data_IF_131678778675
#
_entry.id   IF_131678778675
#
_cell.length_a   1.000
_cell.length_b   1.000
_cell.length_c   1.000
_cell.angle_alpha   90.00
_cell.angle_beta   90.00
_cell.angle_gamma   90.00
#
_symmetry.space_group_name_H-M   'P 1'
#
loop_
_entity.id
_entity.type
_entity.pdbx_description
1 polymer ?
#
# COMPACT_ATOMS: atom_id res chain seq x y z
N UNK A 1 1.75 -22.96 26.22
CA UNK A 1 2.77 -23.88 25.66
C UNK A 1 3.04 -24.06 24.18
N UNK A 2 4.06 -24.02 24.08
CA UNK A 2 4.62 -23.99 22.41
C UNK A 2 4.02 -23.27 20.93
N UNK A 3 3.66 -21.97 21.88
CA UNK A 3 4.14 -20.54 20.69
C UNK A 3 5.13 -19.94 20.59
N UNK A 4 5.03 -19.55 19.28
CA UNK A 4 6.10 -18.66 18.80
C UNK A 4 5.83 -17.24 19.00
N UNK A 5 6.46 -16.29 18.55
CA UNK A 5 6.11 -15.07 18.59
C UNK A 5 7.24 -14.43 17.45
N UNK A 6 6.98 -13.57 16.40
CA UNK A 6 7.70 -13.53 14.99
C UNK A 6 7.10 -11.48 15.09
N UNK A 7 7.96 -10.83 14.90
CA UNK A 7 7.84 -8.91 15.30
C UNK A 7 8.26 -8.20 14.02
N UNK A 8 7.50 -7.44 13.16
CA UNK A 8 8.14 -6.16 12.48
C UNK A 8 9.49 -5.67 13.03
N UNK A 9 9.68 -4.33 13.18
CA UNK A 9 10.33 -3.74 13.64
C UNK A 9 8.82 -2.68 13.67
N UNK A 10 9.50 -2.28 15.48
CA UNK A 10 8.67 -1.50 16.49
C UNK A 10 9.82 -0.33 17.14
N UNK A 11 8.55 0.55 17.56
CA UNK A 11 9.24 1.45 18.52
C UNK A 11 9.60 0.82 19.57
N UNK A 12 10.45 1.57 19.94
CA UNK A 12 11.78 0.77 21.19
C UNK A 12 10.81 0.36 22.52
N UNK A 13 9.44 1.27 22.72
CA UNK A 13 8.63 1.24 23.75
C UNK A 13 7.65 0.05 23.80
N UNK A 14 7.58 -0.22 22.38
CA UNK A 14 6.54 -1.47 22.14
C UNK A 14 7.33 -2.37 22.06
N UNK A 15 8.87 -2.25 21.58
CA UNK A 15 9.18 -3.95 21.77
C UNK A 15 9.87 -4.03 23.13
N UNK A 16 9.85 -3.47 23.90
CA UNK A 16 9.96 -3.24 25.05
C UNK A 16 8.99 -4.27 26.09
N UNK A 17 7.75 -3.99 25.69
CA UNK A 17 6.82 -4.77 26.02
C UNK A 17 6.90 -5.98 25.60
N UNK A 18 6.49 -6.22 23.81
CA UNK A 18 6.91 -7.02 23.34
C UNK A 18 7.99 -8.15 23.80
N UNK A 19 8.64 -7.71 24.13
CA UNK A 19 10.17 -8.52 24.77
C UNK A 19 10.11 -9.62 25.93
N UNK A 20 9.14 -8.48 26.72
CA UNK A 20 9.24 -8.48 28.37
C UNK A 20 8.05 -10.09 28.50
N UNK A 21 7.10 -9.35 27.68
CA UNK A 21 5.53 -10.41 27.38
C UNK A 21 6.31 -11.93 27.30
N UNK A 22 6.92 -12.03 26.12
CA UNK A 22 7.34 -13.04 25.66
C UNK A 22 8.51 -13.37 26.24
N UNK A 23 9.46 -12.91 26.93
CA UNK A 23 10.61 -13.98 28.05
C UNK A 23 9.43 -14.08 29.14
N UNK A 24 8.55 -13.23 30.23
CA UNK A 24 7.53 -13.92 31.20
C UNK A 24 6.63 -15.01 30.29
N UNK A 25 6.05 -14.92 29.37
CA UNK A 25 5.87 -16.51 29.22
C UNK A 25 6.51 -17.46 28.52
N UNK A 26 8.03 -16.89 28.54
CA UNK A 26 8.63 -18.29 27.74
C UNK A 26 8.63 -18.75 26.42
N UNK A 27 8.10 -17.50 25.31
CA UNK A 27 7.69 -17.85 23.95
C UNK A 27 8.59 -17.45 22.78
N UNK A 28 9.88 -18.13 22.66
CA UNK A 28 11.10 -17.54 21.63
C UNK A 28 10.32 -16.72 20.85
N UNK A 29 11.00 -15.55 20.42
CA UNK A 29 10.68 -14.63 20.07
C UNK A 29 11.49 -14.19 18.73
N UNK A 30 11.35 -14.04 17.88
CA UNK A 30 12.20 -13.99 16.33
C UNK A 30 11.92 -12.16 15.61
N UNK A 31 12.93 -11.43 15.28
CA UNK A 31 12.24 -10.11 14.73
C UNK A 31 12.58 -9.78 13.00
N UNK A 32 11.89 -9.12 12.79
CA UNK A 32 12.06 -9.14 10.89
C UNK A 32 13.87 -8.04 10.83
N UNK A 33 14.64 -8.14 11.76
CA UNK A 33 15.90 -7.39 11.95
C UNK A 33 17.20 -8.63 11.87
N UNK A 34 16.63 -10.16 12.36
CA UNK A 34 17.18 -11.42 12.55
C UNK A 34 17.19 -12.08 10.95
N UNK A 35 16.50 -11.75 9.86
CA UNK A 35 16.38 -11.74 8.02
C UNK A 35 17.35 -10.55 7.69
N UNK A 36 18.50 -11.00 7.02
CA UNK A 36 19.44 -10.08 5.96
C UNK A 36 18.42 -10.58 4.52
N UNK A 37 18.46 -9.80 3.73
CA UNK A 37 17.98 -9.35 2.61
C UNK A 37 19.16 -8.41 1.91
N UNK A 38 19.22 -8.80 0.17
CA UNK A 38 20.06 -8.04 -0.08
C UNK A 38 19.17 -7.60 -1.33
N UNK A 39 18.74 -6.23 -1.50
CA UNK A 39 17.81 -5.67 -2.19
C UNK A 39 18.38 -5.52 -3.81
N UNK A 40 17.69 -6.06 -4.68
CA UNK A 40 18.09 -6.22 -6.09
C UNK A 40 17.40 -4.66 -6.82
N UNK A 41 16.32 -5.12 -6.54
CA UNK A 41 15.47 -3.41 -7.39
C UNK A 41 14.26 -3.37 -6.28
N UNK A 42 13.41 -2.16 -6.53
CA UNK A 42 12.79 -1.81 -6.13
C UNK A 42 11.71 -0.57 -7.10
N UNK A 43 10.47 -1.64 -7.56
CA UNK A 43 9.60 -0.43 -8.45
C UNK A 43 8.18 -0.63 -7.74
N UNK A 44 7.47 0.12 -8.89
CA UNK A 44 5.78 0.30 -9.10
C UNK A 44 5.07 -1.43 -9.00
N UNK A 45 6.31 -2.12 -9.60
CA UNK A 45 5.66 -3.57 -9.60
C UNK A 45 5.94 -4.47 -8.67
N UNK A 46 6.63 -3.89 -8.09
CA UNK A 46 7.16 -4.85 -6.41
C UNK A 46 8.99 -4.92 -6.26
N UNK A 47 9.31 -5.88 -5.65
CA UNK A 47 10.78 -5.75 -5.46
C UNK A 47 11.60 -7.34 -5.86
N UNK A 48 12.68 -6.87 -6.06
CA UNK A 48 13.53 -8.16 -6.03
C UNK A 48 14.73 -7.93 -5.02
N UNK A 49 15.31 -9.07 -4.24
CA UNK A 49 16.11 -9.31 -3.79
C UNK A 49 16.46 -10.36 -3.35
N UNK A 50 17.89 -10.79 -3.01
CA UNK A 50 18.34 -12.03 -2.71
C UNK A 50 18.02 -12.61 -0.45
N UNK A 51 17.78 -14.10 -0.96
CA UNK A 51 17.78 -14.56 0.24
C UNK A 51 18.33 -15.83 0.08
N UNK A 52 19.47 -16.18 1.20
CA UNK A 52 20.11 -17.20 1.34
C UNK A 52 20.78 -18.09 0.10
N UNK A 53 21.19 -16.77 -0.97
CA UNK A 53 21.48 -17.25 -2.20
C UNK A 53 20.28 -17.36 -3.35
N UNK A 54 19.22 -17.16 -3.01
CA UNK A 54 18.02 -17.69 -3.75
C UNK A 54 17.27 -16.37 -4.06
N UNK A 55 17.01 -15.87 -5.26
CA UNK A 55 16.26 -14.45 -6.15
C UNK A 55 15.24 -14.74 -5.69
N UNK A 56 14.45 -13.90 -5.08
CA UNK A 56 12.87 -13.41 -4.52
C UNK A 56 12.63 -12.60 -5.38
N UNK A 57 11.55 -12.87 -6.25
CA UNK A 57 10.70 -11.41 -6.94
C UNK A 57 9.26 -11.72 -6.22
N UNK A 58 9.12 -10.18 -5.64
CA UNK A 58 7.86 -10.25 -4.67
C UNK A 58 6.60 -8.53 -5.28
N UNK A 59 5.65 -9.30 -5.62
CA UNK A 59 4.92 -8.53 -6.51
C UNK A 59 4.24 -7.63 -5.93
N UNK A 60 4.74 -6.79 -4.87
CA UNK A 60 4.29 -6.06 -4.21
C UNK A 60 5.25 -4.82 -3.40
N UNK A 61 4.52 -3.21 -4.10
CA UNK A 61 5.38 -1.85 -4.23
C UNK A 61 5.80 -1.57 -2.66
N UNK A 62 6.66 -0.92 -2.31
CA UNK A 62 7.15 0.03 -1.16
C UNK A 62 7.68 -0.71 -0.10
N UNK A 63 8.90 0.03 0.21
CA UNK A 63 9.47 -0.30 1.65
C UNK A 63 9.48 -0.98 2.11
N UNK A 64 7.99 -0.46 2.72
CA UNK A 64 6.96 -1.38 3.69
C UNK A 64 6.95 -2.89 3.74
N UNK A 65 6.53 -3.29 2.38
CA UNK A 65 6.54 -4.31 1.76
C UNK A 65 7.81 -5.71 1.85
N UNK A 66 9.08 -5.20 1.78
CA UNK A 66 10.51 -5.88 2.12
C UNK A 66 10.38 -5.58 3.22
N UNK A 67 10.07 -5.12 4.29
CA UNK A 67 10.18 -5.64 5.67
C UNK A 67 8.66 -6.14 6.33
N UNK A 68 8.11 -6.15 5.39
CA UNK A 68 6.72 -7.60 5.73
C UNK A 68 7.20 -9.17 5.09
N UNK A 69 8.14 -8.85 3.79
CA UNK A 69 8.68 -9.60 3.55
C UNK A 69 9.77 -10.29 4.66
N UNK A 70 10.54 -9.57 5.07
CA UNK A 70 11.31 -10.17 6.26
C UNK A 70 10.89 -10.45 7.55
N UNK A 71 10.01 -10.35 7.82
CA UNK A 71 9.05 -10.40 9.07
C UNK A 71 8.31 -12.02 8.36
N UNK A 72 7.63 -12.29 7.22
CA UNK A 72 7.48 -13.26 6.97
C UNK A 72 8.66 -14.50 7.24
N UNK A 73 9.57 -13.83 6.21
CA UNK A 73 10.99 -15.18 6.20
C UNK A 73 11.67 -15.28 7.61
N UNK A 74 11.88 -14.32 9.06
CA UNK A 74 12.04 -14.75 10.01
C UNK A 74 10.03 -15.76 10.85
N UNK A 75 9.50 -15.71 10.49
CA UNK A 75 8.16 -16.69 10.83
C UNK A 75 8.73 -17.96 9.72
N UNK A 76 9.00 -18.26 9.31
CA UNK A 76 9.34 -19.30 8.01
C UNK A 76 10.52 -19.76 8.84
N UNK A 77 11.68 -19.26 9.13
CA UNK A 77 12.90 -19.40 9.81
C UNK A 77 12.68 -20.15 10.90
N UNK A 78 12.17 -19.66 11.72
CA UNK A 78 11.70 -19.73 13.07
C UNK A 78 10.24 -21.27 12.98
N UNK A 79 9.50 -21.55 12.16
CA UNK A 79 8.74 -22.86 11.95
C UNK A 79 10.12 -23.97 11.48
N UNK A 80 10.58 -23.48 10.46
CA UNK A 80 12.01 -24.72 9.87
C UNK A 80 12.83 -25.28 10.82
N UNK A 81 13.62 -23.79 11.59
CA UNK A 81 14.70 -24.26 12.73
C UNK A 81 13.81 -24.90 13.85
N UNK A 82 12.67 -24.89 14.23
CA UNK A 82 11.57 -26.05 14.86
C UNK A 82 10.79 -27.69 14.70
N UNK A 83 11.43 -27.91 13.44
CA UNK A 83 10.91 -28.89 12.95
C UNK A 83 9.44 -28.65 12.35
N UNK A 84 8.56 -27.69 12.37
CA UNK A 84 7.44 -27.64 12.50
C UNK A 84 6.71 -27.70 11.04
N UNK A 85 7.60 -27.15 9.88
CA UNK A 85 7.77 -27.53 8.52
C UNK A 85 8.90 -27.58 7.60
N UNK A 86 8.80 -28.19 6.30
CA UNK A 86 9.91 -28.84 5.81
C UNK A 86 9.50 -27.53 4.66
N UNK A 87 10.84 -26.58 4.16
CA UNK A 87 10.46 -26.01 2.92
C UNK A 87 11.86 -25.52 2.95
N UNK A 88 11.77 -25.80 1.38
CA UNK A 88 13.34 -25.10 0.92
C UNK A 88 13.07 -23.42 0.38
N UNK A 89 13.99 -22.79 0.11
CA UNK A 89 14.16 -21.48 -0.33
C UNK A 89 13.71 -21.07 -1.39
N UNK A 90 13.65 -21.97 -2.30
CA UNK A 90 13.05 -22.12 -4.03
C UNK A 90 11.54 -22.33 -3.82
N UNK A 91 10.73 -22.64 -2.64
CA UNK A 91 9.76 -22.88 -2.53
C UNK A 91 9.07 -21.70 -1.56
N UNK A 92 9.83 -20.65 -0.90
CA UNK A 92 9.05 -20.30 -0.10
C UNK A 92 9.61 -18.53 -1.39
N UNK A 93 10.84 -18.62 -2.22
CA UNK A 93 10.77 -17.63 -3.18
C UNK A 93 9.11 -17.88 -4.42
N UNK A 94 9.29 -19.07 -4.60
CA UNK A 94 8.12 -19.63 -5.75
C UNK A 94 6.32 -18.84 -5.03
N UNK A 95 6.97 -18.87 -3.63
CA UNK A 95 5.60 -18.58 -2.32
C UNK A 95 5.69 -16.84 -3.03
N UNK A 96 6.34 -16.66 -2.68
CA UNK A 96 6.67 -14.80 -2.62
C UNK A 96 6.17 -14.24 -4.21
N UNK A 97 6.71 -14.94 -5.37
CA UNK A 97 6.25 -14.62 -6.62
C UNK A 97 4.76 -14.46 -6.75
N UNK A 98 4.12 -15.36 -5.83
CA UNK A 98 2.50 -15.80 -6.23
C UNK A 98 1.55 -14.29 -5.03
N UNK A 99 2.40 -13.58 -4.71
CA UNK A 99 1.75 -12.59 -3.08
C UNK A 99 0.77 -11.78 -3.84
N UNK A 100 -0.01 -11.59 -3.46
CA UNK A 100 -1.19 -11.00 -3.82
C UNK A 100 -1.71 -9.96 -2.57
N UNK A 101 -1.63 -8.74 -2.51
CA UNK A 101 -2.50 -8.02 -1.47
C UNK A 101 -3.04 -6.87 -2.53
N UNK A 102 -4.59 -6.57 -2.38
CA UNK A 102 -5.11 -5.93 -2.95
C UNK A 102 -5.23 -4.34 -2.98
N UNK A 103 -5.04 -3.05 -2.94
CA UNK A 103 -5.01 -1.84 -2.63
C UNK A 103 -4.07 -1.57 -1.37
N UNK A 104 -2.84 -2.35 -1.77
CA UNK A 104 -1.60 -2.14 -0.76
C UNK A 104 -0.66 -1.59 -2.06
N UNK A 105 -0.42 -0.41 -2.10
CA UNK A 105 0.33 0.52 -3.60
C UNK A 105 -0.31 -0.46 -4.57
N UNK A 106 -1.58 -0.72 -5.18
CA UNK A 106 -1.45 -1.85 -5.84
C UNK A 106 -1.86 -0.90 -7.64
N UNK A 107 -0.36 -1.21 -8.31
CA UNK A 107 0.08 -0.66 -9.58
C UNK A 107 -1.22 -1.53 -10.52
N UNK A 108 -2.38 -0.90 -11.01
CA UNK A 108 -3.49 -0.94 -12.12
C UNK A 108 -3.14 -1.22 -13.14
N UNK A 109 -2.50 -0.12 -13.65
CA UNK A 109 -2.16 0.42 -14.87
C UNK A 109 -1.15 0.69 -15.21
N UNK A 110 -0.13 1.15 -16.22
CA UNK A 110 1.36 1.54 -16.30
C UNK A 110 1.27 3.00 -17.35
N UNK A 111 0.11 2.78 -18.39
CA UNK A 111 0.09 4.16 -18.97
C UNK A 111 -1.59 4.00 -19.37
N UNK A 112 -2.49 5.32 -19.21
CA UNK A 112 -1.56 5.89 -17.66
C UNK A 112 -1.33 4.95 -16.65
N UNK A 113 -0.62 6.12 -15.36
CA UNK A 113 -0.49 5.45 -14.32
C UNK A 113 -1.72 5.22 -13.30
N UNK A 114 -2.00 4.11 -12.75
CA UNK A 114 -2.88 4.14 -11.81
C UNK A 114 -2.74 3.21 -10.75
N UNK A 115 -2.59 3.82 -9.49
CA UNK A 115 -2.42 3.62 -8.12
C UNK A 115 -3.58 3.25 -7.37
N UNK A 116 -3.67 2.43 -6.47
CA UNK A 116 -4.80 1.84 -5.75
C UNK A 116 -4.30 1.75 -4.52
N UNK A 117 -3.80 2.37 -3.29
CA UNK A 117 -3.84 1.80 -1.88
C UNK A 117 -4.75 2.26 -0.78
N UNK A 118 -4.90 1.27 -0.20
CA UNK A 118 -5.69 1.54 1.20
C UNK A 118 -5.72 1.90 2.26
N UNK A 119 -4.71 3.21 2.14
CA UNK A 119 -4.08 3.60 3.63
C UNK A 119 -5.08 5.04 3.49
N UNK A 120 -5.53 4.56 5.16
CA UNK A 120 -6.05 5.88 6.45
C UNK A 120 -5.96 6.07 7.19
N UNK A 121 -5.11 6.08 7.78
CA UNK A 121 -4.53 6.19 9.06
C UNK A 121 -2.94 6.98 8.82
N UNK A 122 -2.10 7.86 9.85
CA UNK A 122 -0.79 8.38 9.55
C UNK A 122 0.50 7.63 9.12
N UNK A 123 0.10 6.41 9.62
CA UNK A 123 1.17 5.44 9.32
C UNK A 123 1.12 5.09 7.81
N UNK A 124 -0.22 4.74 7.41
CA UNK A 124 -0.03 3.92 5.94
C UNK A 124 -0.12 5.11 5.06
N UNK A 125 -0.78 6.52 5.58
CA UNK A 125 -0.45 7.68 4.35
C UNK A 125 1.36 8.26 4.26
N UNK A 126 1.85 8.02 5.25
CA UNK A 126 3.25 8.38 5.47
C UNK A 126 3.96 7.46 4.00
N UNK A 127 3.85 5.89 4.46
CA UNK A 127 4.29 4.68 3.58
C UNK A 127 3.49 5.24 1.80
N UNK A 128 2.47 5.71 1.85
CA UNK A 128 2.21 6.06 0.67
C UNK A 128 3.26 7.14 -0.08
N UNK A 129 2.94 8.66 0.81
CA UNK A 129 3.86 9.37 0.69
C UNK A 129 5.21 9.21 -0.17
N UNK A 130 5.73 8.71 1.06
CA UNK A 130 7.33 8.32 0.51
C UNK A 130 7.22 7.35 -0.79
N UNK A 131 6.44 6.33 -1.11
CA UNK A 131 6.51 5.83 -2.34
C UNK A 131 6.31 6.47 -3.75
N UNK A 132 4.75 7.72 -3.50
CA UNK A 132 5.15 8.37 -4.43
C UNK A 132 6.28 9.37 -4.63
N UNK A 133 6.64 9.76 -3.62
CA UNK A 133 7.94 10.63 -3.85
C UNK A 133 8.85 9.76 -4.63
N UNK A 134 9.28 8.44 -4.11
CA UNK A 134 10.37 7.30 -4.85
C UNK A 134 10.06 7.23 -5.86
N UNK A 135 8.89 6.63 -6.33
CA UNK A 135 8.38 6.06 -7.96
C UNK A 135 8.06 6.99 -8.89
N UNK A 136 6.97 8.34 -8.26
CA UNK A 136 6.57 9.25 -9.40
C UNK A 136 7.09 10.58 -9.36
N UNK A 137 8.67 10.47 -9.28
CA UNK A 137 9.41 11.89 -9.07
C UNK A 137 8.98 13.13 -9.83
N UNK A 138 8.41 14.46 -9.67
CA UNK A 138 7.61 15.43 -10.42
C UNK A 138 6.63 15.27 -11.46
N UNK A 139 6.28 13.72 -11.13
CA UNK A 139 4.79 13.73 -12.18
C UNK A 139 3.15 14.44 -11.32
N UNK A 140 2.88 15.05 -12.17
CA UNK A 140 1.44 15.54 -12.04
C UNK A 140 0.57 14.29 -11.61
N UNK A 141 0.07 14.96 -9.79
CA UNK A 141 -0.90 13.52 -9.23
C UNK A 141 -2.14 14.43 -9.18
N UNK A 142 -2.56 13.15 -9.78
CA UNK A 142 -4.66 13.34 -9.38
C UNK A 142 -4.99 12.41 -8.46
N UNK A 143 -5.34 12.69 -7.33
CA UNK A 143 -5.96 12.08 -5.98
C UNK A 143 -7.37 11.63 -6.15
N UNK A 144 -7.44 10.28 -5.84
CA UNK A 144 -9.36 10.38 -5.35
C UNK A 144 -9.32 9.87 -4.27
N UNK A 145 -10.06 10.55 -3.39
CA UNK A 145 -9.89 9.94 -1.95
C UNK A 145 -11.46 10.32 -1.49
N UNK A 146 -11.67 9.17 -0.29
CA UNK A 146 -12.53 9.64 0.30
C UNK A 146 -12.31 8.70 1.99
N UNK A 147 -12.48 9.22 3.03
CA UNK A 147 -11.96 8.55 4.18
C UNK A 147 -13.09 8.34 5.29
N UNK A 148 -13.10 7.63 6.29
CA UNK A 148 -14.05 7.70 7.12
C UNK A 148 -13.69 8.47 8.60
N UNK A 149 -14.86 9.03 8.99
CA UNK A 149 -14.71 10.37 9.93
C UNK A 149 -14.05 9.91 11.29
N UNK A 150 -14.39 8.47 11.61
CA UNK A 150 -13.28 8.37 12.68
C UNK A 150 -12.23 7.73 12.75
N UNK A 151 -11.37 8.48 11.51
CA UNK A 151 -10.26 8.21 11.39
C UNK A 151 -9.59 9.75 11.89
N UNK A 152 -7.95 10.07 12.04
CA UNK A 152 -7.49 10.72 12.15
C UNK A 152 -7.10 11.34 10.82
N UNK A 153 -8.14 12.17 10.02
CA UNK A 153 -8.00 12.74 8.69
C UNK A 153 -7.26 13.64 8.68
N UNK A 154 -7.71 14.78 10.11
CA UNK A 154 -6.46 16.16 10.14
C UNK A 154 -4.92 15.75 9.53
N UNK A 155 -4.51 14.77 10.27
CA UNK A 155 -2.99 14.61 10.21
C UNK A 155 -2.88 13.95 9.10
N UNK A 156 -3.68 12.93 8.71
CA UNK A 156 -3.79 12.35 7.14
C UNK A 156 -3.56 12.89 6.08
N UNK A 157 -4.17 14.07 5.59
CA UNK A 157 -4.38 15.29 4.81
C UNK A 157 -3.20 16.04 5.03
N UNK A 158 -2.68 16.76 6.10
CA UNK A 158 -1.71 17.35 6.21
C UNK A 158 -0.40 16.85 5.78
N UNK A 159 -0.21 15.60 6.04
CA UNK A 159 0.86 14.78 5.72
C UNK A 159 0.77 14.64 4.22
N UNK A 160 0.02 14.83 3.56
CA UNK A 160 0.22 14.98 1.83
C UNK A 160 -0.01 16.26 1.47
N UNK A 161 0.58 17.19 2.43
CA UNK A 161 1.11 18.56 1.89
C UNK A 161 2.24 18.16 1.07
N UNK A 162 1.98 18.67 -0.14
CA UNK A 162 2.84 18.79 -1.27
C UNK A 162 3.42 17.43 -2.22
N UNK A 163 2.05 16.81 -2.26
CA UNK A 163 2.16 15.01 -2.47
C UNK A 163 1.13 15.11 -3.61
N UNK A 164 -0.01 15.94 -3.47
CA UNK A 164 -0.87 15.96 -4.87
C UNK A 164 -1.19 17.38 -5.50
N UNK A 165 -1.67 17.48 -7.10
CA UNK A 165 -1.83 18.62 -7.42
C UNK A 165 -2.93 18.78 -7.89
N UNK A 166 -3.94 17.99 -8.23
CA UNK A 166 -4.94 17.86 -7.37
C UNK A 166 -5.74 16.82 -7.29
N UNK A 167 -7.03 17.00 -6.53
CA UNK A 167 -7.71 16.19 -5.24
C UNK A 167 -9.29 16.05 -5.83
N UNK A 168 -9.38 14.77 -6.13
CA UNK A 168 -10.86 14.65 -6.14
C UNK A 168 -11.90 13.88 -4.70
N UNK A 169 -12.58 14.33 -4.33
CA UNK A 169 -13.25 13.63 -2.91
C UNK A 169 -14.12 12.91 -3.21
N UNK A 170 -14.42 12.01 -2.88
CA UNK A 170 -15.76 10.80 -3.42
C UNK A 170 -16.45 10.55 -1.75
N UNK A 171 -18.11 9.84 -2.56
CA UNK A 171 -18.43 9.36 -1.38
C UNK A 171 -17.98 8.17 -1.19
N UNK A 172 -18.17 7.52 0.01
CA UNK A 172 -17.66 6.06 0.71
C UNK A 172 -18.70 5.31 1.29
N UNK A 173 -19.31 4.13 0.56
CA UNK A 173 -20.37 3.82 0.90
C UNK A 173 -20.38 2.93 2.61
N UNK A 174 -20.08 3.14 3.22
CA UNK A 174 -20.18 3.15 4.90
C UNK A 174 -20.93 4.11 5.88
N UNK A 175 -21.14 4.02 6.93
CA UNK A 175 -21.98 4.76 7.69
C UNK A 175 -21.26 5.34 8.19
N UNK A 176 -20.09 5.59 8.86
CA UNK A 176 -18.71 6.07 9.47
C UNK A 176 -17.74 6.95 8.32
N UNK A 177 -18.55 7.02 7.11
CA UNK A 177 -17.75 8.11 6.23
C UNK A 177 -17.76 9.53 6.47
N UNK A 178 -16.94 10.28 6.01
CA UNK A 178 -16.97 11.67 6.28
C UNK A 178 -17.09 11.64 5.13
N UNK A 179 -17.94 12.94 5.32
CA UNK A 179 -18.97 13.63 3.99
C UNK A 179 -18.22 14.49 2.78
N UNK A 180 -17.93 13.67 1.55
CA UNK A 180 -16.96 14.16 0.56
C UNK A 180 -16.40 15.85 0.50
N UNK A 181 -17.75 16.68 0.90
CA UNK A 181 -17.68 18.36 0.92
C UNK A 181 -16.93 18.90 2.20
N UNK A 182 -16.85 17.60 3.36
CA UNK A 182 -15.98 18.42 4.48
C UNK A 182 -14.50 17.78 4.21
N UNK A 183 -13.99 16.51 3.91
CA UNK A 183 -12.63 16.16 3.32
C UNK A 183 -12.48 17.04 2.21
N UNK A 184 -13.25 17.57 1.05
CA UNK A 184 -12.38 18.89 0.78
C UNK A 184 -12.04 19.85 1.28
N UNK A 185 -12.79 20.65 2.26
CA UNK A 185 -12.65 21.23 2.59
C UNK A 185 -11.15 21.22 4.06
N UNK A 186 -10.70 19.97 4.00
CA UNK A 186 -9.19 20.04 4.89
C UNK A 186 -8.38 19.50 3.64
N UNK A 187 -8.47 19.16 2.77
CA UNK A 187 -7.56 18.98 1.42
C UNK A 187 -7.42 20.35 0.96
N UNK A 188 -8.41 21.60 0.94
CA UNK A 188 -8.32 22.84 0.01
C UNK A 188 -7.64 23.48 0.75
N UNK A 189 -7.11 23.27 1.74
CA UNK A 189 -5.68 23.83 2.70
C UNK A 189 -4.15 24.09 2.30
N UNK A 190 -4.10 23.03 1.69
CA UNK A 190 -2.83 22.39 0.78
C UNK A 190 -3.13 21.98 -0.42
N UNK A 191 -4.05 22.32 -1.04
CA UNK A 191 -4.13 21.89 -2.23
C UNK A 191 -5.27 22.54 -3.02
N UNK A 192 -4.92 24.03 -3.99
CA UNK A 192 -5.75 24.61 -4.45
C UNK A 192 -6.99 23.72 -5.79
N UNK A 193 -6.26 23.01 -6.24
CA UNK A 193 -7.44 22.27 -7.04
C UNK A 193 -7.79 21.09 -6.51
N UNK A 194 -9.51 21.69 -5.65
CA UNK A 194 -9.71 20.49 -4.86
C UNK A 194 -11.11 20.63 -5.61
N UNK A 195 -11.75 19.48 -5.86
CA UNK A 195 -12.92 18.90 -6.21
C UNK A 195 -14.25 17.94 -6.09
N UNK A 196 -15.26 18.13 -5.31
CA UNK A 196 -16.14 16.87 -5.00
C UNK A 196 -16.97 16.35 -5.70
N UNK A 197 -17.01 15.27 -6.22
CA UNK A 197 -18.30 14.63 -7.08
C UNK A 197 -19.01 13.56 -6.26
N UNK A 198 -19.83 12.91 -7.19
CA UNK A 198 -20.79 11.84 -6.42
C UNK A 198 -20.77 11.17 -6.56
N UNK A 199 -20.09 10.29 -7.55
CA UNK A 199 -19.40 9.29 -7.28
C UNK A 199 -17.85 9.16 -7.87
N UNK A 200 -17.53 7.68 -7.11
CA UNK A 200 -15.75 7.40 -7.32
C UNK A 200 -15.54 6.95 -8.67
N UNK A 201 -16.50 6.49 -9.44
CA UNK A 201 -16.24 5.91 -10.85
C UNK A 201 -16.29 7.54 -11.62
N UNK A 202 -17.36 8.23 -11.85
CA UNK A 202 -17.03 9.60 -12.32
C UNK A 202 -16.35 10.11 -12.33
N UNK A 203 -15.69 10.50 -10.70
CA UNK A 203 -14.38 10.77 -10.65
C UNK A 203 -12.78 10.41 -10.68
N UNK A 204 -12.90 8.80 -11.08
CA UNK A 204 -12.14 7.99 -11.68
C UNK A 204 -12.23 8.14 -13.41
N UNK A 205 -13.31 8.07 -14.09
CA UNK A 205 -12.77 8.25 -15.36
C UNK A 205 -12.69 9.71 -15.67
N UNK A 206 -13.05 10.40 -15.24
CA UNK A 206 -12.44 12.23 -15.40
C UNK A 206 -11.30 12.27 -15.36
N UNK A 207 -10.23 11.33 -14.03
CA UNK A 207 -8.94 11.17 -14.17
C UNK A 207 -8.23 10.60 -15.00
N UNK A 208 -8.84 9.39 -15.40
CA UNK A 208 -8.28 8.79 -16.04
C UNK A 208 -8.13 8.99 -17.24
N UNK A 209 -9.10 9.61 -18.27
CA UNK A 209 -9.50 10.67 -19.53
C UNK A 209 -8.29 11.94 -19.45
N UNK A 210 -8.15 12.72 -18.39
CA UNK A 210 -7.01 13.40 -18.19
C UNK A 210 -5.65 13.07 -18.32
N UNK A 211 -5.73 11.85 -17.65
CA UNK A 211 -4.34 11.29 -17.41
C UNK A 211 -3.64 10.81 -19.17
N UNK A 212 -4.94 10.10 -19.50
CA UNK A 212 -4.47 9.46 -21.09
C UNK A 212 -3.82 10.59 -21.82
N UNK A 213 -4.53 12.46 -21.78
CA UNK A 213 -4.18 12.81 -22.36
C UNK A 213 -2.91 13.70 -21.98
N UNK A 214 -2.38 13.70 -21.22
CA UNK A 214 -1.40 14.36 -19.94
C UNK A 214 -0.10 13.25 -19.38
N UNK A 215 0.90 13.65 -18.98
CA UNK A 215 1.61 12.36 -18.49
C UNK A 215 1.34 12.93 -16.98
N UNK A 216 0.23 12.11 -16.30
CA UNK A 216 -0.62 12.22 -14.82
C UNK A 216 -0.85 11.07 -14.34
N UNK A 217 -0.16 10.68 -13.26
CA UNK A 217 -0.94 9.70 -12.31
C UNK A 217 -1.85 9.66 -11.58
N UNK A 218 -2.95 8.82 -11.37
CA UNK A 218 -3.88 8.70 -10.65
C UNK A 218 -3.45 8.48 -9.63
N UNK A 219 -3.71 8.19 -8.48
CA UNK A 219 -3.45 7.78 -7.41
C UNK A 219 -4.99 7.71 -6.31
N UNK A 220 -5.66 6.61 -5.85
CA UNK A 220 -7.01 6.40 -5.29
C UNK A 220 -6.68 6.05 -3.88
N UNK A 221 -6.44 6.55 -2.66
CA UNK A 221 -6.51 6.49 -1.67
C UNK A 221 -7.37 6.77 -0.22
N UNK A 222 -7.41 6.78 0.75
CA UNK A 222 -7.62 7.18 2.02
C UNK A 222 -8.90 6.37 2.48
N UNK A 223 -9.29 5.30 1.70
CA UNK A 223 -9.99 4.07 2.57
C UNK A 223 -9.99 2.66 2.08
N UNK A 224 -10.08 1.31 3.08
CA UNK A 224 -9.81 -0.03 2.56
C UNK A 224 -11.02 -0.55 1.56
N UNK A 225 -12.63 0.65 2.28
CA UNK A 225 -14.04 0.50 1.48
C UNK A 225 -14.02 1.04 0.15
N UNK A 226 -13.46 2.28 0.16
CA UNK A 226 -13.57 3.07 -1.17
C UNK A 226 -12.61 2.36 -2.10
N UNK A 227 -11.49 1.78 -1.65
CA UNK A 227 -10.48 0.59 -2.67
C UNK A 227 -11.14 -0.55 -3.21
N UNK A 228 -11.73 -1.35 -2.08
CA UNK A 228 -12.56 -2.64 -2.45
C UNK A 228 -14.10 -2.11 -3.40
N UNK A 229 -14.64 -1.34 -3.04
CA UNK A 229 -15.58 -0.62 -4.13
C UNK A 229 -15.17 -0.39 -5.62
N UNK A 230 -14.59 0.67 -5.94
CA UNK A 230 -14.17 1.15 -6.62
C UNK A 230 -12.83 0.07 -7.84
N UNK A 231 -12.00 -0.75 -6.95
CA UNK A 231 -11.33 -1.88 -7.72
C UNK A 231 -11.60 -2.63 -8.61
N UNK A 232 -13.26 -3.21 -8.67
CA UNK A 232 -13.45 -3.83 -9.65
C UNK A 232 -13.79 -3.02 -11.16
N UNK A 233 -14.57 -1.50 -11.11
CA UNK A 233 -14.74 -0.68 -11.86
C UNK A 233 -13.74 -0.33 -12.80
N UNK A 234 -12.61 -0.19 -11.87
CA UNK A 234 -10.95 0.25 -12.43
C UNK A 234 -10.14 -0.51 -13.19
N UNK A 235 -10.45 -1.97 -12.81
CA UNK A 235 -9.97 -3.09 -13.73
C UNK A 235 -10.63 -3.53 -15.00
N UNK A 236 -12.28 -3.30 -14.96
CA UNK A 236 -12.94 -3.42 -16.18
C UNK A 236 -13.03 -2.00 -17.05
N UNK A 237 -12.36 -1.03 -16.68
CA UNK A 237 -12.36 0.47 -17.51
C UNK A 237 -10.88 0.24 -17.98
N UNK A 238 -10.16 -0.13 -17.43
CA UNK A 238 -8.85 -0.37 -18.17
C UNK A 238 -8.57 -1.48 -19.58
N UNK A 239 -9.46 -2.46 -18.79
CA UNK A 239 -9.65 -3.96 -20.19
C UNK A 239 -9.87 -3.22 -21.20
N UNK A 240 -11.14 -3.09 -21.31
CA UNK A 240 -11.96 -2.61 -22.04
C UNK A 240 -11.70 -1.09 -22.69
N UNK A 241 -10.47 -0.18 -22.25
CA UNK A 241 -9.66 0.87 -23.21
C UNK A 241 -8.33 -0.22 -23.93
N UNK A 242 -8.10 -1.28 -23.51
CA UNK A 242 -6.60 -1.57 -23.81
C UNK A 242 -7.40 -2.92 -25.01
N UNK A 243 -8.64 -3.60 -24.82
CA UNK A 243 -8.93 -4.49 -26.35
C UNK A 243 -9.70 -3.02 -27.53
N UNK A 244 -10.03 -1.96 -26.88
CA UNK A 244 -10.30 -0.76 -27.94
C UNK A 244 -9.20 -0.49 -28.85
N UNK A 245 -8.03 -0.24 -27.75
CA UNK A 245 -6.46 -0.19 -28.61
C UNK A 245 -5.73 -0.64 -29.62
N UNK A 246 -6.16 -2.53 -29.47
CA UNK A 246 -5.28 -3.46 -30.02
C UNK A 246 -6.28 -3.78 -31.69
N UNK A 247 -7.56 -2.69 -31.88
CA UNK A 247 -8.44 -2.32 -33.30
C UNK A 247 -7.89 -1.74 -33.70
#
# INVERSE_FOLDING_TARGET
PDSMAVTSKQDIRAMKVIESTAREKKIPLATSESVNIDVIETTLKGSRFMFNGVEIDLPLSGDHQLENAKTALAALDMLRCNSLISITDEQIANGFAKAVNPARLELLSEKPIVLLDGAHNPNGIEALKSAIQKFLPNKYIIAITGMLADKDVSTSVKLLDGVFDRVYTVPVHNPRAMHPAKLMQQYARFVDDTVTFESAEHAFDMAFEQAEKTDCAVVICGSLYLAGEIRPYIINKIKAENESAEK
#
